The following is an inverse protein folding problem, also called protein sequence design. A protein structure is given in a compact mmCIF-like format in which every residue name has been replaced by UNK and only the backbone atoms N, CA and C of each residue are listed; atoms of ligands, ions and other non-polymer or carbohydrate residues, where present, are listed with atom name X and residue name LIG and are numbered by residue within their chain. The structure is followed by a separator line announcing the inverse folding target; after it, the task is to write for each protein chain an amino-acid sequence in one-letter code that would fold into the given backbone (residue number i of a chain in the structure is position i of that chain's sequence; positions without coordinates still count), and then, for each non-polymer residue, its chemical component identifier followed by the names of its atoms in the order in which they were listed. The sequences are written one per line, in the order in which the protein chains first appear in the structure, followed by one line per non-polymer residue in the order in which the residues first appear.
data_IF_222701858637
#
_entry.id   IF_222701858637
#
_cell.length_a   1.000
_cell.length_b   1.000
_cell.length_c   1.000
_cell.angle_alpha   90.00
_cell.angle_beta   90.00
_cell.angle_gamma   90.00
#
_symmetry.space_group_name_H-M   'P 1'
#
loop_
_entity.id
_entity.type
_entity.pdbx_description
1 polymer ?
#
# COMPACT_ATOMS: atom_id res chain seq x y z
N UNK A 1 -5.41 -32.64 -2.81
CA UNK A 1 -3.76 -32.10 -2.00
C UNK A 1 -4.46 -33.24 -0.91
N UNK A 2 -5.64 -32.78 -0.20
CA UNK A 2 -5.94 -33.00 1.46
C UNK A 2 -5.81 -34.61 1.60
N UNK A 3 -6.08 -35.77 0.82
CA UNK A 3 -5.78 -36.91 1.09
C UNK A 3 -4.54 -37.41 0.98
N UNK A 4 -3.53 -36.95 -0.45
CA UNK A 4 -2.20 -36.73 -0.30
C UNK A 4 -1.20 -36.58 0.86
N UNK A 5 -1.91 -35.67 1.65
CA UNK A 5 -1.26 -34.55 2.62
C UNK A 5 -1.44 -35.40 3.69
N UNK A 6 -2.68 -36.17 4.43
CA UNK A 6 -3.18 -36.89 5.06
C UNK A 6 -3.60 -35.78 6.57
N UNK A 7 -4.16 -34.78 5.80
CA UNK A 7 -4.34 -33.45 6.52
C UNK A 7 -6.21 -33.04 6.18
N UNK A 8 -6.69 -32.61 6.68
CA UNK A 8 -8.16 -32.43 6.47
C UNK A 8 -8.03 -30.96 5.39
N UNK A 9 -9.29 -30.88 4.61
CA UNK A 9 -9.92 -30.21 3.13
C UNK A 9 -9.63 -28.79 4.14
N UNK A 10 -10.31 -28.48 5.01
CA UNK A 10 -10.44 -26.90 5.70
C UNK A 10 -9.06 -26.74 6.59
N UNK A 11 -8.19 -27.58 6.65
CA UNK A 11 -6.43 -27.24 7.08
C UNK A 11 -5.87 -26.52 5.71
N UNK A 12 -6.21 -27.50 4.22
CA UNK A 12 -5.72 -27.34 3.06
C UNK A 12 -6.16 -26.06 2.90
N UNK A 13 -7.55 -25.32 2.92
CA UNK A 13 -8.33 -24.39 2.38
C UNK A 13 -7.46 -23.47 3.15
N UNK A 14 -7.54 -23.11 4.55
CA UNK A 14 -6.77 -22.25 5.76
C UNK A 14 -5.24 -21.86 5.29
N UNK A 15 -4.60 -23.26 4.83
CA UNK A 15 -3.18 -22.69 4.24
C UNK A 15 -3.25 -21.62 3.01
N UNK A 16 -4.04 -21.61 1.96
CA UNK A 16 -3.92 -21.63 0.96
C UNK A 16 -4.64 -19.92 0.79
N UNK A 17 -5.26 -19.75 1.98
CA UNK A 17 -6.13 -18.41 2.10
C UNK A 17 -5.12 -17.71 3.15
N UNK A 18 -4.08 -18.12 3.29
CA UNK A 18 -3.31 -17.25 4.54
C UNK A 18 -4.47 -17.31 6.00
N UNK A 19 -4.88 -17.79 6.23
CA UNK A 19 -6.00 -17.89 7.48
C UNK A 19 -5.17 -18.82 8.52
N UNK A 20 -3.77 -19.37 8.18
CA UNK A 20 -3.08 -19.81 8.75
C UNK A 20 -1.78 -20.43 8.32
N UNK A 21 -0.71 -19.41 9.27
CA UNK A 21 0.80 -19.74 9.07
C UNK A 21 0.80 -21.66 8.52
N UNK A 22 1.96 -21.70 7.86
CA UNK A 22 2.63 -23.07 7.81
C UNK A 22 3.44 -23.75 8.31
N UNK A 23 3.27 -24.92 9.15
CA UNK A 23 4.60 -25.29 10.29
C UNK A 23 5.32 -26.03 9.41
N UNK A 24 6.50 -25.78 10.05
CA UNK A 24 8.15 -26.71 9.02
C UNK A 24 7.54 -28.15 8.58
N UNK A 25 6.97 -28.91 9.23
CA UNK A 25 6.34 -29.90 8.53
C UNK A 25 4.96 -29.94 7.11
N UNK A 26 4.26 -28.42 7.49
CA UNK A 26 3.18 -28.44 6.62
C UNK A 26 4.31 -28.30 4.75
N UNK A 27 5.36 -27.23 5.25
CA UNK A 27 6.41 -27.07 4.60
C UNK A 27 6.81 -28.28 3.82
N UNK A 28 7.60 -28.91 4.60
CA UNK A 28 8.36 -29.98 3.90
C UNK A 28 7.50 -31.33 3.28
N UNK A 29 5.81 -31.31 3.71
CA UNK A 29 5.34 -32.20 3.54
C UNK A 29 4.34 -31.66 2.01
N UNK A 30 4.65 -30.19 1.30
CA UNK A 30 3.86 -29.60 0.15
C UNK A 30 5.16 -29.86 -0.40
N UNK A 31 6.28 -29.16 -0.25
CA UNK A 31 7.36 -29.57 -1.29
C UNK A 31 7.92 -31.14 -1.55
N UNK A 32 7.48 -31.62 -0.80
CA UNK A 32 7.56 -33.55 -1.08
C UNK A 32 6.46 -33.55 -2.13
N UNK A 33 5.22 -33.18 -1.86
CA UNK A 33 3.79 -33.19 -3.03
C UNK A 33 4.19 -32.47 -4.07
N UNK A 34 4.74 -31.87 -4.24
CA UNK A 34 5.15 -30.53 -5.53
C UNK A 34 6.10 -31.11 -5.97
N UNK A 35 7.60 -31.61 -5.50
CA UNK A 35 8.70 -32.22 -6.44
C UNK A 35 9.38 -30.80 -6.02
N UNK A 36 9.45 -30.41 -5.14
CA UNK A 36 10.51 -28.85 -5.01
C UNK A 36 11.66 -29.10 -4.57
N UNK A 37 13.01 -28.66 -4.89
CA UNK A 37 14.16 -28.59 -4.09
C UNK A 37 14.50 -28.44 -3.59
N UNK A 38 15.59 -29.04 -2.73
CA UNK A 38 15.97 -28.02 -1.45
C UNK A 38 16.26 -26.89 -1.05
N UNK A 39 16.75 -26.35 -2.09
CA UNK A 39 17.17 -24.95 -2.23
C UNK A 39 15.13 -23.85 -1.76
N UNK A 40 14.73 -24.56 -2.89
CA UNK A 40 13.56 -23.76 -2.29
C UNK A 40 13.05 -24.23 -1.16
N UNK A 41 12.83 -25.48 -1.00
CA UNK A 41 12.01 -26.12 0.60
C UNK A 41 13.25 -25.05 1.66
N UNK A 42 14.36 -24.65 1.27
CA UNK A 42 14.70 -23.78 3.02
C UNK A 42 14.04 -22.50 2.69
N UNK A 43 14.41 -21.86 1.26
CA UNK A 43 13.52 -20.89 1.39
C UNK A 43 11.98 -20.67 1.73
N UNK A 44 11.28 -21.54 1.42
CA UNK A 44 9.85 -21.38 2.31
C UNK A 44 9.79 -21.74 3.69
N UNK A 45 11.29 -22.64 4.35
CA UNK A 45 11.19 -22.67 5.92
C UNK A 45 11.33 -21.74 6.73
N UNK A 46 12.17 -20.75 5.90
CA UNK A 46 13.09 -19.59 6.09
C UNK A 46 11.53 -18.62 5.90
N UNK A 47 10.70 -18.29 5.22
CA UNK A 47 9.48 -17.72 5.33
C UNK A 47 8.52 -17.92 5.98
N UNK A 48 8.05 -18.94 6.35
CA UNK A 48 7.38 -19.95 7.46
C UNK A 48 8.23 -19.30 8.63
N UNK A 49 8.92 -19.47 8.86
CA UNK A 49 9.52 -18.31 10.48
C UNK A 49 9.52 -17.59 10.04
N UNK A 50 9.62 -16.37 9.27
CA UNK A 50 9.44 -15.29 9.79
C UNK A 50 7.88 -15.11 9.72
N UNK A 51 6.97 -14.69 8.64
CA UNK A 51 5.45 -15.24 8.83
C UNK A 51 5.26 -15.91 10.09
N UNK A 52 5.75 -16.07 11.24
CA UNK A 52 5.95 -16.69 12.68
C UNK A 52 6.26 -15.61 13.61
N UNK A 53 6.84 -14.70 12.88
CA UNK A 53 7.25 -13.65 14.27
C UNK A 53 6.02 -12.06 13.87
N UNK A 54 5.61 -12.10 15.12
CA UNK A 54 4.27 -11.37 16.13
C UNK A 54 4.60 -10.10 14.89
N UNK A 55 4.00 -10.01 13.76
CA UNK A 55 3.97 -8.69 12.81
C UNK A 55 3.10 -7.35 13.67
N UNK A 56 4.01 -6.51 13.70
CA UNK A 56 3.65 -5.50 14.78
C UNK A 56 2.30 -4.98 14.16
N UNK A 57 1.45 -5.41 13.47
CA UNK A 57 0.20 -4.61 13.22
C UNK A 57 -0.71 -5.15 13.66
N UNK A 58 -0.44 -6.65 13.75
CA UNK A 58 -1.26 -7.27 14.47
C UNK A 58 -1.94 -7.23 15.62
N UNK A 59 -2.11 -6.86 16.45
CA UNK A 59 -2.13 -6.21 18.04
C UNK A 59 -2.98 -5.31 17.50
N UNK A 60 -2.62 -4.53 16.48
CA UNK A 60 -3.58 -3.01 16.21
C UNK A 60 -5.01 -3.49 15.34
N UNK A 61 -5.29 -4.68 15.06
CA UNK A 61 -6.10 -5.56 14.21
C UNK A 61 -6.69 -4.54 12.74
N UNK A 62 -5.89 -3.92 12.43
CA UNK A 62 -6.11 -3.04 11.06
C UNK A 62 -6.94 -3.98 10.30
N UNK A 63 -8.18 -2.89 9.63
CA UNK A 63 -8.94 -3.42 8.98
C UNK A 63 -8.38 -4.27 7.47
N UNK A 64 -7.53 -3.81 7.45
CA UNK A 64 -7.09 -3.98 6.18
C UNK A 64 -5.13 -4.59 6.15
N UNK A 65 -4.91 -5.52 7.18
CA UNK A 65 -3.88 -5.77 7.81
C UNK A 65 -2.68 -6.79 6.58
N UNK A 66 -3.79 -7.57 6.04
CA UNK A 66 -3.55 -8.05 4.70
C UNK A 66 -2.09 -6.89 3.60
N UNK A 67 -3.04 -6.42 3.02
CA UNK A 67 -2.21 -4.87 2.87
C UNK A 67 -1.23 -4.88 3.40
N UNK A 68 -0.97 -4.37 4.93
CA UNK A 68 -0.09 -4.34 5.38
C UNK A 68 0.72 -5.00 5.68
N UNK A 69 0.95 -6.26 5.72
CA UNK A 69 1.63 -7.43 5.54
C UNK A 69 2.31 -7.30 4.29
N UNK A 70 1.99 -7.07 3.14
CA UNK A 70 2.54 -6.91 1.61
C UNK A 70 3.19 -5.60 1.41
N UNK A 71 3.06 -4.46 2.18
CA UNK A 71 3.64 -3.33 1.89
C UNK A 71 5.02 -3.42 2.83
N UNK A 72 4.72 -4.02 4.18
CA UNK A 72 6.26 -3.86 4.20
C UNK A 72 7.27 -4.71 4.05
N UNK A 73 6.77 -6.09 3.13
CA UNK A 73 7.56 -6.74 2.28
C UNK A 73 8.21 -6.04 0.99
N UNK A 74 7.02 -5.30 0.57
CA UNK A 74 7.40 -3.78 -0.80
C UNK A 74 8.75 -4.01 -0.68
N UNK A 75 9.60 -4.02 -1.91
CA UNK A 75 10.49 -3.22 -2.18
C UNK A 75 10.29 -1.91 -3.01
N UNK A 76 9.38 -1.46 -3.97
CA UNK A 76 8.61 -0.73 -4.23
C UNK A 76 7.08 -0.23 -4.24
N UNK A 77 6.89 0.82 -4.14
CA UNK A 77 5.17 0.91 -3.70
C UNK A 77 5.17 2.14 -4.90
N UNK A 78 3.96 1.98 -5.60
CA UNK A 78 3.35 2.93 -6.70
C UNK A 78 2.16 3.13 -6.20
N UNK A 79 1.55 4.20 -5.86
CA UNK A 79 0.27 4.97 -5.31
C UNK A 79 -0.16 5.81 -6.29
N UNK A 80 -1.30 5.37 -6.51
CA UNK A 80 -2.27 6.11 -7.62
C UNK A 80 -3.36 7.00 -6.52
N UNK A 81 -3.28 8.54 -6.46
CA UNK A 81 -4.01 9.04 -5.62
C UNK A 81 -4.95 10.18 -6.19
N UNK A 82 -6.18 9.75 -5.91
CA UNK A 82 -7.15 9.75 -6.42
C UNK A 82 -8.57 10.65 -5.46
N UNK A 83 -8.36 11.88 -5.38
CA UNK A 83 -9.21 13.03 -4.64
C UNK A 83 -8.75 12.99 -3.08
N UNK A 84 -7.38 11.89 -2.52
CA UNK A 84 -7.34 12.11 -1.22
C UNK A 84 -5.97 11.75 -1.02
N UNK A 85 -4.67 12.45 -0.35
CA UNK A 85 -3.68 12.56 -0.24
C UNK A 85 -3.52 10.72 -0.26
N UNK A 86 -2.51 9.89 -0.84
CA UNK A 86 -2.19 8.85 -0.37
C UNK A 86 -2.18 8.35 1.59
N UNK A 87 -2.11 7.32 1.71
CA UNK A 87 -2.60 7.09 3.27
C UNK A 87 -0.53 7.48 3.80
N UNK A 88 0.47 7.09 3.30
CA UNK A 88 1.68 7.17 3.51
C UNK A 88 1.96 8.62 3.58
N UNK A 89 1.55 9.73 3.41
CA UNK A 89 1.88 10.69 3.12
C UNK A 89 1.21 11.75 3.84
N UNK A 90 -0.24 10.71 4.23
CA UNK A 90 -1.09 11.94 5.14
C UNK A 90 -0.31 12.39 6.57
N UNK A 91 -1.14 13.75 7.10
CA UNK A 91 -0.84 14.12 8.30
C UNK A 91 -1.67 13.47 9.10
N UNK A 92 -1.64 13.29 10.83
CA UNK A 92 -2.22 12.29 11.38
C UNK A 92 -3.37 13.38 11.24
N UNK A 93 -4.09 14.60 11.22
CA UNK A 93 -5.07 15.47 11.53
C UNK A 93 -6.06 15.17 10.15
N UNK A 94 -4.77 15.09 8.93
CA UNK A 94 -5.84 15.11 7.44
C UNK A 94 -6.50 13.17 7.58
N UNK A 95 -5.30 12.56 8.41
CA UNK A 95 -6.12 11.06 8.34
C UNK A 95 -7.18 10.48 9.29
N UNK A 96 -7.42 11.69 10.24
CA UNK A 96 -8.51 11.94 11.37
C UNK A 96 -9.66 12.01 10.32
N UNK A 97 -9.32 13.57 9.74
CA UNK A 97 -10.54 13.78 8.78
C UNK A 97 -11.04 13.36 7.76
N UNK A 98 -10.17 12.39 7.37
CA UNK A 98 -10.63 11.65 6.07
C UNK A 98 -11.43 10.50 6.60
N UNK A 99 -10.96 9.58 8.28
CA UNK A 99 -11.69 8.34 8.70
C UNK A 99 -13.07 9.33 9.13
N UNK A 100 -13.54 10.04 9.71
CA UNK A 100 -14.02 10.55 10.30
C UNK A 100 -15.44 11.04 9.39
N UNK A 101 -14.81 11.53 7.97
CA UNK A 101 -15.62 11.53 6.82
C UNK A 101 -16.57 10.31 5.94
N UNK A 102 -15.39 9.09 5.98
CA UNK A 102 -15.54 7.85 4.73
C UNK A 102 -16.06 6.92 5.33
N UNK A 103 -16.05 6.68 6.98
CA UNK A 103 -16.43 5.71 7.86
C UNK A 103 -17.24 6.16 8.57
N UNK A 104 -19.00 6.58 8.53
CA UNK A 104 -19.93 6.94 9.61
C UNK A 104 -19.42 6.31 10.53
N UNK A 105 -19.96 6.58 11.73
CA UNK A 105 -19.74 5.84 13.48
C UNK A 105 -18.78 5.23 13.45
N UNK A 106 -17.29 5.24 13.49
CA UNK A 106 -16.04 5.05 13.73
C UNK A 106 -15.81 4.55 15.16
N UNK A 107 -15.97 3.68 15.97
CA UNK A 107 -15.60 4.19 17.66
C UNK A 107 -14.53 4.87 17.47
N UNK A 108 -13.77 6.26 18.79
CA UNK A 108 -12.75 7.13 18.29
C UNK A 108 -11.60 6.50 18.48
N UNK A 109 -11.81 5.47 19.52
CA UNK A 109 -9.86 4.42 20.01
C UNK A 109 -9.83 3.61 18.50
N UNK A 110 -10.41 2.86 17.89
CA UNK A 110 -10.80 2.46 16.68
C UNK A 110 -10.05 3.64 15.73
N UNK A 111 -10.38 5.15 15.45
CA UNK A 111 -9.79 5.67 15.13
C UNK A 111 -7.86 6.00 14.88
N UNK A 112 -7.81 6.19 16.31
CA UNK A 112 -6.55 6.12 16.64
C UNK A 112 -5.42 5.03 16.39
N UNK A 113 -6.09 4.04 17.00
CA UNK A 113 -5.40 2.80 16.31
C UNK A 113 -5.28 2.57 15.07
N UNK A 114 -5.86 2.92 13.51
CA UNK A 114 -5.93 3.13 12.58
C UNK A 114 -4.82 4.28 12.51
N UNK A 115 -5.05 5.27 13.04
CA UNK A 115 -3.81 6.31 12.87
C UNK A 115 -2.82 6.13 13.43
N UNK A 116 -1.82 5.13 14.33
CA UNK A 116 -0.81 5.22 14.69
C UNK A 116 -0.16 3.81 14.39
N UNK A 117 -1.04 2.79 13.22
CA UNK A 117 -0.73 1.74 12.52
C UNK A 117 -0.44 2.58 11.36
N UNK A 118 -0.71 3.74 10.64
CA UNK A 118 -0.44 4.63 9.56
C UNK A 118 0.89 5.02 10.01
N UNK A 119 0.99 6.36 10.83
CA UNK A 119 2.10 6.36 11.55
C UNK A 119 3.45 5.72 10.86
N UNK A 120 3.30 4.46 12.35
CA UNK A 120 4.19 3.35 12.13
C UNK A 120 4.48 2.72 10.52
N UNK A 121 3.90 2.47 9.27
CA UNK A 121 3.99 2.34 8.00
C UNK A 121 4.92 3.39 7.73
N UNK A 122 4.84 4.99 7.56
CA UNK A 122 5.37 5.54 7.27
C UNK A 122 6.52 5.98 7.74
N UNK A 123 6.98 5.72 8.94
CA UNK A 123 8.22 5.84 9.97
C UNK A 123 9.09 4.67 8.46
N UNK A 124 9.04 3.45 7.99
CA UNK A 124 9.26 2.39 7.37
C UNK A 124 9.70 3.04 6.31
N UNK A 125 8.51 3.91 5.71
CA UNK A 125 8.81 4.15 3.99
C UNK A 125 9.76 5.16 3.81
N UNK A 126 9.65 6.49 5.05
CA UNK A 126 9.98 7.43 4.75
C UNK A 126 11.54 7.96 5.62
N UNK A 127 11.81 6.94 6.46
CA UNK A 127 12.40 6.85 7.40
C UNK A 127 13.55 5.92 7.58
N UNK A 128 13.55 4.74 7.03
CA UNK A 128 13.94 3.64 7.44
C UNK A 128 15.59 3.46 7.16
N UNK A 129 16.76 2.77 7.02
CA UNK A 129 18.04 2.14 6.95
C UNK A 129 17.32 2.02 4.97
N UNK A 130 17.42 0.93 5.05
CA UNK A 130 16.27 0.43 3.41
C UNK A 130 15.40 0.69 3.09
N UNK A 131 14.70 2.25 2.65
CA UNK A 131 13.29 2.18 2.64
C UNK A 131 12.95 1.61 1.08
N UNK A 132 11.34 1.54 0.94
CA UNK A 132 10.93 0.56 -0.56
C UNK A 132 11.32 2.13 -1.15
N UNK A 133 11.64 1.95 -2.84
CA UNK A 133 11.30 3.18 -3.59
C UNK A 133 9.96 3.71 -3.32
N UNK A 134 9.27 4.71 -3.33
CA UNK A 134 7.86 5.06 -3.12
C UNK A 134 7.34 5.85 -4.50
N UNK A 135 6.70 5.87 -4.99
CA UNK A 135 6.47 6.78 -6.03
C UNK A 135 4.33 7.14 -5.66
N UNK A 136 4.37 8.40 -5.78
CA UNK A 136 3.00 8.62 -5.45
C UNK A 136 2.66 9.74 -6.35
N UNK A 137 1.79 8.96 -7.82
CA UNK A 137 0.64 10.10 -8.64
C UNK A 137 -0.29 10.48 -7.98
N UNK A 138 -0.96 11.68 -7.63
CA UNK A 138 -1.66 12.42 -7.20
C UNK A 138 -2.77 13.58 -8.39
N UNK A 139 -3.52 12.76 -8.54
CA UNK A 139 -4.50 13.77 -9.44
C UNK A 139 -4.57 15.39 -8.46
N UNK A 140 -4.90 16.20 -9.83
CA UNK A 140 -4.78 17.59 -8.82
C UNK A 140 -5.56 18.09 -8.13
N UNK A 141 -6.94 17.07 -8.08
CA UNK A 141 -8.00 17.50 -7.20
C UNK A 141 -7.69 17.21 -5.54
N UNK A 142 -6.36 16.61 -5.22
CA UNK A 142 -6.36 15.98 -4.45
C UNK A 142 -5.53 17.07 -3.31
N UNK A 143 -5.15 18.07 -4.63
CA UNK A 143 -4.42 19.51 -3.84
C UNK A 143 -5.45 20.45 -4.07
N UNK A 144 -6.76 20.92 -3.99
CA UNK A 144 -7.73 21.67 -3.89
C UNK A 144 -8.84 21.17 -2.54
N UNK A 145 -9.05 19.73 -2.80
CA UNK A 145 -10.05 19.25 -1.74
C UNK A 145 -9.79 19.97 -0.42
N UNK A 146 -10.76 20.31 0.10
CA UNK A 146 -10.48 20.76 1.53
C UNK A 146 -11.33 19.67 2.42
N UNK A 147 -9.77 19.09 3.37
CA UNK A 147 -9.85 17.54 4.13
C UNK A 147 -9.97 18.19 5.42
N UNK A 148 -11.01 18.15 6.65
CA UNK A 148 -10.41 18.68 7.72
C UNK A 148 -10.66 20.09 7.56
N UNK A 149 -9.50 21.16 8.40
CA UNK A 149 -9.45 22.68 8.48
C UNK A 149 -8.15 22.87 7.48
N UNK A 150 -8.71 24.54 7.25
CA UNK A 150 -7.29 25.27 6.60
C UNK A 150 -5.86 24.77 7.26
N UNK A 151 -5.95 24.79 8.25
CA UNK A 151 -4.96 24.42 9.49
C UNK A 151 -4.48 22.81 8.91
N UNK A 152 -5.16 22.17 9.03
CA UNK A 152 -4.71 20.80 8.28
C UNK A 152 -4.30 20.62 6.90
N UNK A 153 -4.99 20.92 5.81
CA UNK A 153 -4.61 21.45 4.29
C UNK A 153 -3.21 22.07 4.87
N UNK A 154 -3.34 23.03 5.46
CA UNK A 154 -2.01 23.84 4.75
C UNK A 154 -0.72 22.30 5.70
N UNK A 155 -0.68 21.77 7.01
CA UNK A 155 -0.03 21.00 7.21
C UNK A 155 0.39 19.87 6.49
N UNK A 156 -0.99 19.25 5.38
CA UNK A 156 -0.57 18.49 4.66
C UNK A 156 0.24 18.41 3.49
N UNK A 157 0.04 19.86 2.72
CA UNK A 157 0.70 20.03 2.21
C UNK A 157 2.11 20.42 1.47
N UNK A 158 2.19 21.21 3.67
CA UNK A 158 3.54 21.11 3.64
C UNK A 158 4.55 19.72 3.61
N UNK A 159 3.37 18.82 4.10
CA UNK A 159 3.78 17.49 4.40
C UNK A 159 4.34 16.70 2.90
N UNK A 160 3.73 17.56 2.18
CA UNK A 160 4.15 16.79 0.40
C UNK A 160 5.31 17.36 -0.32
N UNK A 161 5.44 18.44 -0.01
CA UNK A 161 6.36 19.03 -0.03
C UNK A 161 7.69 18.76 0.50
N UNK A 162 7.91 18.12 1.86
CA UNK A 162 8.55 17.34 2.81
C UNK A 162 9.51 16.33 2.43
N UNK A 163 8.45 15.50 2.43
CA UNK A 163 8.41 13.88 1.78
C UNK A 163 8.58 13.97 0.38
N UNK A 164 8.47 15.22 -0.45
CA UNK A 164 9.36 15.15 -1.91
C UNK A 164 10.71 15.21 -1.69
N UNK A 165 11.31 15.65 -1.15
CA UNK A 165 12.46 15.59 -0.62
C UNK A 165 14.00 14.53 -0.33
N UNK A 166 12.61 13.59 0.27
CA UNK A 166 13.46 12.57 0.36
C UNK A 166 13.89 11.99 -1.32
N UNK A 167 15.01 11.07 -1.27
CA UNK A 167 16.10 10.36 -2.29
C UNK A 167 14.94 9.32 -3.01
N UNK A 168 14.61 8.48 -1.57
CA UNK A 168 13.77 7.02 -1.70
C UNK A 168 11.77 7.34 -2.38
N UNK A 169 11.34 8.83 -2.38
CA UNK A 169 9.85 9.64 -2.70
C UNK A 169 9.98 10.08 -4.16
N UNK A 170 9.57 9.98 -4.49
CA UNK A 170 8.59 10.48 -6.25
C UNK A 170 7.12 10.66 -5.40
N UNK A 171 6.91 12.44 -5.41
CA UNK A 171 5.74 12.94 -5.66
C UNK A 171 5.04 13.79 -7.12
N UNK A 172 5.02 13.22 -8.01
CA UNK A 172 3.87 13.89 -8.93
C UNK A 172 2.26 14.04 -8.84
N UNK A 173 2.39 15.01 -9.75
CA UNK A 173 0.71 15.48 -9.91
C UNK A 173 0.19 15.84 -11.05
N UNK A 174 -0.50 14.62 -11.49
CA UNK A 174 -1.37 14.88 -12.69
C UNK A 174 -2.41 16.48 -12.70
N UNK A 175 -1.98 17.28 -14.03
CA UNK A 175 -2.80 18.67 -13.58
C UNK A 175 -3.95 18.33 -14.72
N UNK A 176 -5.16 19.01 -13.97
CA UNK A 176 -6.87 18.80 -14.98
C UNK A 176 -6.14 19.45 -15.68
N UNK A 177 -5.43 20.03 -17.05
CA UNK A 177 -5.20 20.13 -18.19
C UNK A 177 -4.35 18.55 -18.75
N UNK A 178 -4.45 17.79 -18.28
CA UNK A 178 -3.75 16.36 -18.48
C UNK A 178 -5.02 15.53 -19.41
N UNK A 179 -6.80 16.51 -18.70
CA UNK A 179 -7.42 15.51 -18.98
C UNK A 179 -8.71 14.21 -18.42
N UNK A 180 -8.46 13.29 -19.76
CA UNK A 180 -9.13 11.67 -18.94
C UNK A 180 -7.98 10.92 -18.54
N UNK A 181 -8.25 10.68 -17.49
CA UNK A 181 -6.70 9.77 -16.78
C UNK A 181 -7.25 7.99 -17.47
N UNK A 182 -5.98 7.43 -17.30
CA UNK A 182 -6.40 6.34 -16.96
C UNK A 182 -6.50 5.65 -15.94
N UNK A 183 -7.57 4.88 -15.75
CA UNK A 183 -8.28 4.41 -14.52
C UNK A 183 -8.74 5.52 -13.43
N UNK A 184 -9.15 6.68 -14.18
CA UNK A 184 -10.09 7.55 -13.97
C UNK A 184 -10.89 6.99 -12.29
N UNK A 185 -11.55 6.33 -12.28
CA UNK A 185 -12.55 5.55 -11.58
C UNK A 185 -12.24 5.15 -10.14
N UNK A 186 -10.90 4.57 -10.08
CA UNK A 186 -10.39 3.57 -8.79
C UNK A 186 -9.24 4.24 -8.57
N UNK A 187 -8.14 4.95 -7.21
CA UNK A 187 -7.39 4.58 -6.70
C UNK A 187 -7.06 3.40 -6.74
N UNK A 188 -5.52 3.10 -7.20
CA UNK A 188 -4.68 1.49 -6.65
C UNK A 188 -3.29 1.93 -6.45
N UNK A 189 -2.77 0.63 -5.86
CA UNK A 189 -1.54 0.55 -5.02
C UNK A 189 -0.86 -0.61 -6.14
N UNK A 190 0.23 -0.46 -6.37
CA UNK A 190 0.86 -1.55 -7.19
C UNK A 190 2.34 -1.92 -6.01
N UNK A 191 2.10 -3.38 -5.81
CA UNK A 191 3.54 -3.79 -4.69
C UNK A 191 4.38 -4.80 -5.48
N UNK A 192 5.96 -4.01 -5.52
CA UNK A 192 6.95 -5.30 -6.33
C UNK A 192 7.44 -5.64 -4.85
N UNK A 193 8.29 -6.71 -5.13
CA UNK A 193 8.58 -7.13 -4.29
C UNK A 193 10.14 -7.92 -5.48
N UNK A 194 11.54 -7.14 -4.93
CA UNK A 194 13.02 -7.60 -5.48
C UNK A 194 13.13 -8.59 -4.20
N UNK A 195 13.87 -9.48 -5.48
CA UNK A 195 14.34 -10.79 -4.88
C UNK A 195 13.55 -11.79 -4.06
N UNK A 196 12.54 -11.69 -4.24
CA UNK A 196 11.39 -12.45 -4.05
C UNK A 196 10.81 -12.92 -4.99
N UNK A 197 10.73 -14.33 -5.75
CA UNK A 197 10.11 -14.44 -6.75
C UNK A 197 8.90 -14.39 -6.78
N UNK A 198 8.00 -13.61 -6.10
CA UNK A 198 6.84 -13.06 -6.39
C UNK A 198 6.57 -12.04 -7.45
N UNK A 199 5.26 -12.41 -7.98
CA UNK A 199 4.40 -11.38 -8.94
C UNK A 199 4.31 -9.67 -8.27
N UNK A 200 4.14 -8.89 -9.20
CA UNK A 200 3.16 -7.63 -8.51
C UNK A 200 1.96 -8.22 -7.70
N UNK A 201 1.55 -7.22 -7.00
CA UNK A 201 0.17 -7.26 -6.05
C UNK A 201 -0.04 -5.83 -6.54
N UNK A 202 -1.51 -5.57 -6.73
CA UNK A 202 -2.46 -4.55 -7.09
C UNK A 202 -3.33 -4.74 -5.93
N UNK A 203 -3.31 -3.55 -5.66
CA UNK A 203 -4.16 -3.10 -4.15
C UNK A 203 -5.30 -2.39 -4.65
N UNK A 204 -6.67 -2.53 -4.86
CA UNK A 204 -7.72 -1.89 -4.71
C UNK A 204 -8.89 -1.80 -3.42
N UNK A 205 -8.43 -0.53 -3.34
CA UNK A 205 -9.59 -0.19 -1.70
C UNK A 205 -11.04 -0.27 -2.53
N UNK A 206 -12.18 -1.01 -1.62
CA UNK A 206 -13.68 -1.10 -1.72
C UNK A 206 -13.96 -0.51 -0.28
N UNK A 207 -15.21 -0.11 -0.51
CA UNK A 207 -16.13 0.24 0.33
C UNK A 207 -16.62 -1.14 1.47
N UNK A 208 -16.58 -2.15 0.42
CA UNK A 208 -17.38 -3.30 1.17
C UNK A 208 -15.87 -4.15 1.17
N UNK A 209 -15.17 -4.11 1.19
CA UNK A 209 -13.93 -5.25 0.59
C UNK A 209 -12.92 -4.60 -0.09
N UNK A 210 -11.36 -5.39 0.17
CA UNK A 210 -10.50 -4.64 -0.52
C UNK A 210 -10.72 -5.75 -1.63
N UNK A 211 -9.75 -5.80 -2.75
CA UNK A 211 -9.62 -6.40 -3.78
C UNK A 211 -7.82 -6.43 -4.27
N UNK A 212 -7.27 -7.53 -4.47
CA UNK A 212 -6.00 -8.05 -4.32
C UNK A 212 -5.50 -8.63 -5.59
N UNK A 213 -4.99 -8.03 -6.43
CA UNK A 213 -5.20 -8.41 -8.18
C UNK A 213 -3.34 -9.02 -7.79
N UNK A 214 -3.47 -10.53 -8.44
CA UNK A 214 -2.05 -11.04 -8.20
C UNK A 214 -2.08 -11.71 -10.20
N UNK A 215 -2.82 -11.84 -10.71
CA UNK A 215 -2.47 -12.40 -12.18
C UNK A 215 -1.73 -11.94 -13.35
N UNK A 216 -0.93 -11.89 -13.30
CA UNK A 216 0.36 -11.09 -14.54
C UNK A 216 -0.62 -10.16 -15.66
N UNK A 217 -1.56 -10.78 -16.49
CA UNK A 217 -2.09 -9.92 -17.21
C UNK A 217 -2.83 -8.87 -16.51
N UNK A 218 -3.93 -9.24 -15.34
CA UNK A 218 -4.25 -8.03 -15.07
C UNK A 218 -3.65 -6.77 -14.31
N UNK A 219 -1.97 -7.18 -13.62
CA UNK A 219 -1.41 -6.82 -13.17
C UNK A 219 -0.56 -5.87 -14.18
N UNK A 220 -0.15 -6.36 -15.70
CA UNK A 220 0.68 -5.67 -16.89
C UNK A 220 -0.67 -4.63 -17.23
N UNK A 221 -1.95 -4.76 -16.83
CA UNK A 221 -2.53 -4.02 -17.36
C UNK A 221 -2.12 -2.47 -16.36
N UNK A 222 -2.34 -2.55 -14.58
CA UNK A 222 -2.30 -2.02 -13.76
C UNK A 222 -1.18 -1.22 -14.42
N UNK A 223 0.19 -1.66 -14.35
CA UNK A 223 1.29 -1.40 -14.81
C UNK A 223 1.15 -0.43 -15.64
N UNK A 224 0.86 -1.08 -17.12
CA UNK A 224 0.52 0.24 -18.01
C UNK A 224 -0.07 1.41 -17.77
N UNK A 225 -0.70 1.20 -17.30
CA UNK A 225 -2.09 2.58 -16.62
C UNK A 225 -1.12 3.57 -15.89
N UNK A 226 -0.26 3.02 -14.82
CA UNK A 226 0.22 3.82 -13.88
C UNK A 226 1.52 4.53 -14.97
N UNK A 227 2.32 3.94 -15.56
CA UNK A 227 3.37 4.33 -16.49
C UNK A 227 2.18 5.42 -17.73
N UNK A 228 1.27 5.23 -18.05
CA UNK A 228 0.66 6.03 -19.05
C UNK A 228 0.46 7.28 -17.76
N UNK A 229 -0.07 7.05 -16.33
CA UNK A 229 -0.48 8.43 -15.51
C UNK A 229 1.29 8.69 -14.95
N UNK A 230 2.33 8.44 -15.30
CA UNK A 230 3.96 9.01 -15.06
C UNK A 230 3.50 9.46 -16.64
N UNK A 231 3.24 9.71 -17.47
CA UNK A 231 3.81 10.20 -18.48
C UNK A 231 3.05 11.39 -18.50
N UNK A 232 2.18 11.58 -18.20
CA UNK A 232 0.69 12.59 -18.27
C UNK A 232 1.07 13.81 -17.07
N UNK A 233 2.20 13.38 -15.96
CA UNK A 233 2.08 14.08 -14.55
C UNK A 233 3.30 14.69 -14.79
N UNK A 234 2.98 16.21 -14.31
CA UNK A 234 4.22 17.45 -14.00
C UNK A 234 5.15 16.35 -13.41
N UNK A 235 6.74 17.15 -14.04
CA UNK A 235 7.74 16.79 -13.42
C UNK A 235 7.56 16.85 -11.69
N UNK A 236 8.79 16.70 -11.37
CA UNK A 236 8.95 16.88 -9.67
C UNK A 236 8.78 18.36 -9.25
N UNK A 237 9.57 18.81 -10.16
CA UNK A 237 9.88 20.58 -9.94
C UNK A 237 8.53 20.97 -9.97
N UNK A 238 8.20 20.99 -11.50
CA UNK A 238 6.87 21.76 -11.79
C UNK A 238 5.42 21.51 -10.28
N UNK A 239 5.37 20.21 -9.93
CA UNK A 239 4.46 19.55 -8.62
C UNK A 239 4.78 20.24 -7.50
N UNK A 240 6.51 20.36 -7.03
CA UNK A 240 6.61 21.39 -5.79
C UNK A 240 6.27 22.52 -5.97
N UNK A 241 6.16 23.34 -7.49
CA UNK A 241 5.61 24.81 -7.76
C UNK A 241 4.22 25.02 -7.81
N UNK A 242 3.54 23.89 -7.75
CA UNK A 242 1.60 23.84 -7.94
C UNK A 242 1.54 23.63 -6.44
N UNK A 243 2.39 22.67 -5.69
CA UNK A 243 1.92 22.61 -4.32
C UNK A 243 2.35 23.90 -3.72
N UNK A 244 3.38 24.27 -3.25
CA UNK A 244 3.69 25.73 -2.96
C UNK A 244 2.83 27.04 -3.65
N UNK A 245 2.44 26.77 -4.58
CA UNK A 245 0.99 27.81 -5.07
C UNK A 245 0.59 27.62 -4.08
N UNK A 246 -0.24 26.33 -4.08
CA UNK A 246 -1.69 26.62 -3.41
C UNK A 246 -1.64 26.57 -1.79
N UNK A 247 0.10 26.07 -1.26
CA UNK A 247 0.08 26.03 -0.08
C UNK A 247 0.04 27.82 0.42
N UNK A 248 0.33 28.73 -0.31
CA UNK A 248 0.47 30.17 -0.15
C UNK A 248 -1.30 30.78 0.13
N UNK A 249 -2.67 29.86 -0.50
CA UNK A 249 -3.84 30.88 -0.28
C UNK A 249 -4.07 29.91 0.88
N UNK A 250 -3.23 28.93 1.70
CA UNK A 250 -3.93 28.65 2.91
C UNK A 250 -3.11 29.49 4.21
N UNK A 251 -2.21 30.25 4.13
CA UNK A 251 -2.05 31.51 4.95
C UNK A 251 -3.03 32.54 5.71
#
# INVERSE_FOLDING_TARGET
MAERLLISSSKVSRLETGQRGASARDIRDLCNLYGLDDEQRRRLTDLAAEGKQHAWWQPLSLPYSTYVGLEVDASSIRDFGLGLTPGLLQTPDYARAVLMATVPRREPDTVERIIEGRITRQRRVLSAESPPEFKAILEESVLHRVVGSRATMRAQLQRLLEASELDNVTVRVVPYEAGALPNANNKFIILSFAGLALPDVVFVEGLTGDLYIERKEDTDTYNAAFQALEGLAASPAKTRGMITSILRSYR
#
